data_IF_602524564935
#
_entry.id   IF_602524564935
#
_cell.length_a   1.000
_cell.length_b   1.000
_cell.length_c   1.000
_cell.angle_alpha   90.00
_cell.angle_beta   90.00
_cell.angle_gamma   90.00
#
_symmetry.space_group_name_H-M   'P 1'
#
loop_
_entity.id
_entity.type
_entity.pdbx_description
1 polymer ?
#
# COMPACT_ATOMS: atom_id res chain seq x y z
N UNK A 1 -54.30 22.75 -1.62
CA UNK A 1 -55.06 21.89 -2.25
C UNK A 1 -54.58 20.38 -3.04
N UNK A 2 -54.54 19.38 -2.08
CA UNK A 2 -55.54 18.46 -2.59
C UNK A 2 -55.03 17.13 -2.89
N UNK A 3 -54.59 16.45 -2.59
CA UNK A 3 -55.03 15.11 -2.48
C UNK A 3 -54.40 13.68 -3.30
N UNK A 4 -53.99 12.74 -2.32
CA UNK A 4 -54.47 11.29 -2.02
C UNK A 4 -54.51 10.34 -3.40
N UNK A 5 -53.69 9.56 -3.37
CA UNK A 5 -53.74 8.25 -2.56
C UNK A 5 -53.17 7.15 -3.03
N UNK A 6 -52.74 6.00 -2.52
CA UNK A 6 -52.45 4.84 -2.28
C UNK A 6 -53.81 4.30 -1.95
N UNK A 7 -54.23 2.72 -1.99
CA UNK A 7 -53.06 1.65 -1.69
C UNK A 7 -54.02 0.49 -2.51
N UNK A 8 -53.40 -0.88 -2.19
CA UNK A 8 -53.86 -2.31 -2.43
C UNK A 8 -53.00 -3.42 -2.76
N UNK A 9 -52.35 -4.17 -1.63
CA UNK A 9 -52.71 -5.24 -1.21
C UNK A 9 -52.99 -6.57 -1.59
N UNK A 10 -52.35 -7.41 -0.95
CA UNK A 10 -53.16 -8.44 -1.02
C UNK A 10 -53.55 -10.21 -1.47
N UNK A 11 -52.70 -10.83 -2.15
CA UNK A 11 -53.06 -12.19 -1.40
C UNK A 11 -52.11 -13.64 -1.53
N UNK A 12 -51.67 -13.99 -0.83
CA UNK A 12 -51.84 -15.41 -0.33
C UNK A 12 -52.47 -16.63 -0.85
N UNK A 13 -52.27 -17.93 -0.40
CA UNK A 13 -51.98 -19.00 -0.77
C UNK A 13 -51.21 -20.23 -1.41
N UNK A 14 -50.99 -21.23 -1.00
CA UNK A 14 -51.12 -22.29 0.27
C UNK A 14 -50.12 -23.61 -0.06
N UNK A 15 -49.67 -24.61 0.69
CA UNK A 15 -49.29 -25.47 0.18
C UNK A 15 -50.59 -26.51 0.71
N UNK A 16 -50.24 -27.87 0.01
CA UNK A 16 -49.78 -28.53 0.90
C UNK A 16 -49.50 -29.99 0.36
N UNK A 17 -48.58 -30.81 0.63
CA UNK A 17 -48.80 -32.43 1.10
C UNK A 17 -47.93 -33.59 0.08
N UNK A 18 -47.55 -34.21 0.18
CA UNK A 18 -47.29 -34.93 1.08
C UNK A 18 -46.42 -36.47 0.65
N UNK A 19 -46.35 -37.37 1.42
CA UNK A 19 -46.12 -38.53 2.09
C UNK A 19 -45.02 -39.50 0.95
N UNK A 20 -44.69 -39.70 1.96
CA UNK A 20 -43.03 -40.87 1.94
C UNK A 20 -44.07 -42.25 2.00
N UNK A 21 -44.07 -43.69 1.63
CA UNK A 21 -42.73 -44.50 2.09
C UNK A 21 -42.74 -45.81 1.49
N UNK A 22 -42.17 -46.37 1.99
CA UNK A 22 -41.84 -48.36 1.80
C UNK A 22 -40.31 -48.33 1.29
N UNK A 23 -39.43 -49.13 1.90
CA UNK A 23 -39.48 -50.23 2.68
C UNK A 23 -39.23 -51.42 1.92
N UNK A 24 -37.73 -52.06 2.00
CA UNK A 24 -37.90 -53.79 2.16
C UNK A 24 -36.17 -53.68 1.93
N UNK A 25 -35.98 -54.40 2.80
CA UNK A 25 -34.48 -55.33 2.88
C UNK A 25 -34.37 -56.37 2.18
N UNK A 26 -32.88 -56.33 2.29
CA UNK A 26 -32.96 -58.41 2.12
C UNK A 26 -31.06 -58.38 1.51
N UNK A 27 -30.36 -58.95 2.75
CA UNK A 27 -29.01 -59.93 2.50
C UNK A 27 -29.56 -61.15 1.95
N UNK A 28 -28.48 -62.16 1.82
CA UNK A 28 -26.90 -62.12 2.25
C UNK A 28 -26.39 -63.41 0.78
N UNK A 29 -25.38 -63.62 0.88
CA UNK A 29 -24.35 -64.95 0.39
C UNK A 29 -23.69 -65.12 -1.19
N UNK A 30 -22.67 -65.35 -1.64
CA UNK A 30 -21.86 -65.86 -1.16
C UNK A 30 -20.47 -65.57 -1.91
N UNK A 31 -19.16 -66.25 -0.44
CA UNK A 31 -17.55 -66.46 -1.31
C UNK A 31 -18.07 -67.37 -2.67
N UNK A 32 -16.50 -66.93 -3.64
CA UNK A 32 -15.67 -67.42 -3.64
C UNK A 32 -14.32 -66.83 -4.44
N UNK A 33 -12.97 -67.59 -3.49
CA UNK A 33 -12.19 -67.54 -4.96
C UNK A 33 -10.75 -66.40 -4.55
N UNK A 34 -9.75 -66.68 -4.04
CA UNK A 34 -8.50 -66.62 -3.59
C UNK A 34 -7.81 -66.38 -4.51
N UNK A 35 -6.84 -65.17 -5.24
CA UNK A 35 -5.64 -65.29 -5.90
C UNK A 35 -4.87 -63.82 -5.56
N UNK A 36 -3.69 -64.27 -4.79
CA UNK A 36 -3.11 -63.49 -4.40
C UNK A 36 -2.26 -62.68 -5.72
N UNK A 37 -2.06 -60.91 -5.59
CA UNK A 37 -1.09 -60.55 -6.55
C UNK A 37 -0.69 -59.61 -5.54
N UNK A 38 0.84 -60.21 -6.33
CA UNK A 38 2.35 -59.62 -5.98
C UNK A 38 2.33 -58.41 -5.51
N UNK A 39 3.17 -57.90 -4.60
CA UNK A 39 3.74 -56.88 -4.05
C UNK A 39 4.87 -56.70 -4.82
N UNK A 40 4.50 -55.47 -5.93
CA UNK A 40 5.67 -54.57 -5.94
C UNK A 40 6.01 -53.24 -4.60
N UNK A 41 6.91 -53.55 -4.44
CA UNK A 41 7.20 -52.58 -3.82
C UNK A 41 7.26 -51.01 -4.38
N UNK A 42 5.97 -50.61 -3.98
CA UNK A 42 6.09 -48.94 -4.46
C UNK A 42 7.59 -48.19 -3.53
N UNK A 43 8.39 -48.43 -3.91
CA UNK A 43 9.28 -46.77 -3.23
C UNK A 43 8.25 -45.69 -2.89
N UNK A 44 7.68 -45.16 -1.60
CA UNK A 44 7.40 -44.53 -1.02
C UNK A 44 8.54 -43.49 -1.15
N UNK A 45 8.61 -42.25 -1.88
CA UNK A 45 9.52 -41.46 -1.34
C UNK A 45 8.61 -40.70 -0.51
N UNK A 46 9.10 -40.51 0.80
CA UNK A 46 9.22 -39.84 1.80
C UNK A 46 8.70 -38.55 1.29
N UNK A 47 7.57 -38.08 1.36
CA UNK A 47 7.47 -36.40 1.63
C UNK A 47 7.76 -36.58 2.64
N UNK A 48 8.97 -35.35 2.88
CA UNK A 48 9.18 -34.69 4.50
C UNK A 48 8.08 -33.49 4.80
N UNK A 49 7.34 -33.80 5.18
CA UNK A 49 6.58 -32.64 6.02
C UNK A 49 7.52 -31.27 6.07
N UNK A 50 6.58 -30.17 5.32
CA UNK A 50 7.10 -28.66 4.90
C UNK A 50 6.86 -28.52 6.85
N UNK A 51 8.15 -28.74 7.51
CA UNK A 51 7.75 -27.69 8.55
C UNK A 51 8.61 -26.45 8.28
N UNK A 52 7.76 -25.42 8.23
CA UNK A 52 8.48 -23.85 8.35
C UNK A 52 7.09 -23.53 8.43
N UNK A 53 7.11 -22.39 9.35
CA UNK A 53 6.86 -21.08 9.28
C UNK A 53 8.11 -20.66 9.18
N UNK A 54 7.59 -19.90 7.48
CA UNK A 54 9.02 -19.08 6.86
C UNK A 54 9.08 -17.97 7.21
N UNK A 55 10.16 -17.55 7.94
CA UNK A 55 11.05 -16.70 8.01
C UNK A 55 10.32 -15.62 7.14
N UNK A 56 10.11 -14.30 7.00
CA UNK A 56 9.48 -13.46 5.69
C UNK A 56 10.94 -13.72 5.02
N UNK A 57 10.88 -13.24 3.51
CA UNK A 57 12.09 -12.65 2.96
C UNK A 57 12.97 -11.81 3.49
N UNK A 58 12.29 -10.85 3.72
CA UNK A 58 12.79 -9.56 4.25
C UNK A 58 13.62 -9.71 5.54
N UNK A 59 13.82 -11.24 6.40
CA UNK A 59 14.85 -10.77 7.44
C UNK A 59 15.92 -12.51 7.40
N UNK A 60 15.68 -12.73 5.66
CA UNK A 60 16.72 -14.06 5.46
C UNK A 60 17.86 -13.02 4.39
N UNK A 61 19.02 -13.50 5.15
CA UNK A 61 20.00 -13.36 3.93
C UNK A 61 20.15 -14.36 2.61
N UNK A 62 19.45 -13.36 1.63
CA UNK A 62 19.09 -14.05 0.44
C UNK A 62 20.45 -14.02 -0.58
N UNK A 63 20.33 -15.16 -1.34
CA UNK A 63 21.93 -15.50 -2.45
C UNK A 63 21.32 -14.32 -3.47
N UNK A 64 22.03 -13.83 -4.54
CA UNK A 64 21.67 -13.52 -5.80
C UNK A 64 20.23 -13.62 -6.46
N UNK A 65 20.39 -14.60 -6.61
CA UNK A 65 19.32 -15.55 -7.37
C UNK A 65 17.28 -15.02 -6.80
N UNK A 66 18.19 -15.33 -5.57
CA UNK A 66 16.61 -15.22 -4.56
C UNK A 66 16.57 -13.61 -4.29
N UNK A 67 17.29 -12.87 -4.29
CA UNK A 67 17.10 -11.45 -4.57
C UNK A 67 16.21 -11.18 -5.77
N UNK A 68 16.72 -11.77 -6.81
CA UNK A 68 16.05 -11.52 -8.17
C UNK A 68 14.90 -11.76 -8.29
N UNK A 69 14.52 -12.88 -7.48
CA UNK A 69 13.25 -13.80 -7.89
C UNK A 69 12.29 -12.62 -6.32
N UNK A 70 12.57 -12.42 -5.55
CA UNK A 70 11.60 -11.25 -4.95
C UNK A 70 11.56 -9.71 -5.24
N UNK A 71 12.69 -9.42 -6.28
CA UNK A 71 12.55 -7.90 -7.45
C UNK A 71 11.59 -8.82 -8.19
N UNK A 72 11.50 -9.83 -8.62
CA UNK A 72 10.54 -9.78 -9.93
C UNK A 72 9.01 -10.26 -9.38
N UNK A 73 8.92 -11.03 -8.54
CA UNK A 73 7.65 -11.13 -7.75
C UNK A 73 7.07 -9.54 -6.83
N UNK A 74 7.68 -8.12 -6.58
CA UNK A 74 7.56 -7.30 -6.29
C UNK A 74 7.08 -6.51 -7.25
N UNK A 75 7.81 -6.09 -8.60
CA UNK A 75 7.75 -5.94 -9.61
C UNK A 75 6.02 -6.57 -10.52
N UNK A 76 6.20 -7.60 -10.47
CA UNK A 76 4.42 -8.64 -10.87
C UNK A 76 3.43 -7.47 -9.87
N UNK A 77 3.58 -8.14 -8.62
CA UNK A 77 2.72 -7.44 -7.71
C UNK A 77 2.36 -6.27 -7.84
N UNK A 78 3.51 -5.29 -8.06
CA UNK A 78 3.06 -3.77 -7.88
C UNK A 78 2.32 -3.43 -9.23
N UNK A 79 2.62 -4.02 -10.88
CA UNK A 79 1.63 -3.77 -11.84
C UNK A 79 0.69 -4.34 -11.97
N UNK A 80 -0.08 -5.97 -11.10
CA UNK A 80 -1.12 -6.23 -11.19
C UNK A 80 -2.08 -5.30 -10.02
N UNK A 81 -1.23 -5.11 -8.70
CA UNK A 81 -2.09 -3.87 -7.97
C UNK A 81 -2.23 -2.72 -8.79
N UNK A 82 -1.41 -2.56 -9.79
CA UNK A 82 -1.98 -1.25 -10.01
C UNK A 82 -2.91 -0.99 -11.79
N UNK A 83 -2.61 -2.28 -12.26
CA UNK A 83 -4.39 -1.90 -12.86
C UNK A 83 -5.06 -2.92 -12.60
N UNK A 84 -5.67 -3.52 -11.34
CA UNK A 84 -6.56 -3.92 -11.65
C UNK A 84 -7.45 -3.81 -9.73
N UNK A 85 -6.44 -3.06 -9.31
CA UNK A 85 -6.83 -2.59 -7.81
C UNK A 85 -6.31 -3.94 -7.10
N UNK A 86 -5.94 -3.15 -5.64
CA UNK A 86 -5.30 -4.67 -4.59
C UNK A 86 -5.92 -5.51 -3.86
N UNK A 87 -7.39 -5.12 -4.39
CA UNK A 87 -8.76 -6.20 -3.36
C UNK A 87 -8.79 -7.50 -4.59
N UNK A 88 -8.54 -7.44 -5.73
CA UNK A 88 -9.02 -7.67 -7.47
C UNK A 88 -8.01 -8.91 -7.64
N UNK A 89 -6.45 -8.40 -6.87
CA UNK A 89 -5.42 -9.59 -7.66
C UNK A 89 -5.39 -10.53 -6.48
N UNK A 90 -4.83 -11.50 -7.56
CA UNK A 90 -4.46 -12.96 -6.76
C UNK A 90 -3.16 -13.22 -6.72
N UNK A 91 -3.07 -14.37 -5.91
CA UNK A 91 -1.13 -14.85 -5.86
C UNK A 91 -1.45 -15.19 -7.49
N UNK A 92 -2.22 -15.87 -7.58
CA UNK A 92 -2.36 -16.54 -9.19
C UNK A 92 -1.54 -15.37 -10.33
N UNK A 93 -2.51 -14.26 -10.62
CA UNK A 93 -2.28 -12.97 -11.09
C UNK A 93 -0.55 -13.02 -10.95
N UNK A 94 -0.38 -12.69 -10.01
CA UNK A 94 1.30 -12.34 -9.49
C UNK A 94 1.60 -13.20 -10.16
N UNK A 95 1.75 -14.81 -9.67
CA UNK A 95 3.56 -15.71 -10.14
C UNK A 95 3.23 -15.77 -11.85
N UNK A 96 1.75 -15.67 -12.55
CA UNK A 96 1.59 -15.87 -13.73
C UNK A 96 2.37 -14.59 -14.32
N UNK A 97 2.54 -14.04 -13.87
CA UNK A 97 3.13 -12.27 -14.46
C UNK A 97 4.68 -12.17 -14.19
N UNK A 98 4.86 -12.88 -12.91
CA UNK A 98 6.19 -13.32 -12.50
C UNK A 98 7.22 -14.89 -13.24
N UNK A 99 6.18 -15.02 -14.08
CA UNK A 99 6.53 -15.97 -14.74
C UNK A 99 7.05 -17.38 -13.63
N UNK A 100 6.53 -17.53 -12.43
CA UNK A 100 7.33 -18.30 -11.38
C UNK A 100 6.09 -19.46 -10.76
N UNK A 101 6.50 -20.12 -9.70
CA UNK A 101 5.68 -20.85 -9.28
C UNK A 101 4.97 -20.54 -8.05
N UNK A 102 3.46 -20.87 -7.41
CA UNK A 102 2.77 -20.69 -6.25
C UNK A 102 3.95 -21.31 -5.33
N UNK A 103 5.16 -22.17 -5.06
CA UNK A 103 5.67 -22.96 -3.88
C UNK A 103 6.42 -21.76 -4.05
N UNK A 104 7.45 -21.25 -5.08
CA UNK A 104 8.39 -19.95 -5.25
C UNK A 104 7.67 -18.72 -4.75
N UNK A 105 6.04 -18.32 -4.58
CA UNK A 105 5.69 -17.14 -3.81
C UNK A 105 5.78 -17.59 -2.59
N UNK A 106 5.08 -18.61 -2.25
CA UNK A 106 4.90 -18.48 -0.72
C UNK A 106 6.63 -18.79 0.18
N UNK A 107 7.93 -19.55 -1.10
CA UNK A 107 8.91 -19.38 -0.09
C UNK A 107 9.30 -18.31 0.55
N UNK A 108 8.82 -16.54 -0.45
CA UNK A 108 9.23 -15.22 0.30
C UNK A 108 7.79 -14.61 0.68
N UNK A 109 7.01 -15.05 0.56
CA UNK A 109 5.60 -14.02 1.14
C UNK A 109 4.54 -14.92 1.19
N UNK A 110 3.69 -15.16 2.72
CA UNK A 110 2.55 -15.65 3.13
C UNK A 110 1.35 -15.14 2.07
N UNK A 111 1.03 -13.92 1.98
CA UNK A 111 0.35 -13.24 0.70
C UNK A 111 0.42 -12.34 -0.04
N UNK A 112 -0.92 -11.60 -0.31
CA UNK A 112 -0.21 -10.76 -1.32
C UNK A 112 -0.32 -10.10 -0.08
N UNK A 113 -1.10 -9.89 0.88
CA UNK A 113 -0.59 -8.45 1.94
C UNK A 113 1.03 -8.64 2.60
N UNK A 114 1.65 -9.36 2.41
CA UNK A 114 3.16 -9.87 2.97
C UNK A 114 3.45 -8.88 1.99
N UNK A 115 3.41 -9.40 0.29
CA UNK A 115 4.20 -8.78 -0.73
C UNK A 115 3.71 -6.99 -0.83
N UNK A 116 2.41 -6.70 -0.50
CA UNK A 116 2.11 -5.31 -0.14
C UNK A 116 3.04 -4.75 0.63
N UNK A 117 3.12 -5.02 1.87
CA UNK A 117 3.77 -4.58 3.07
C UNK A 117 5.49 -4.80 2.20
N UNK A 118 5.84 -5.52 1.91
CA UNK A 118 7.53 -5.34 1.35
C UNK A 118 7.58 -4.28 0.17
N UNK A 119 6.47 -3.84 -0.78
CA UNK A 119 6.35 -2.89 -1.63
C UNK A 119 6.54 -1.54 -0.90
N UNK A 120 5.23 -1.40 0.33
CA UNK A 120 5.16 -0.38 0.88
C UNK A 120 6.15 -0.06 2.21
N UNK A 121 7.14 -0.90 2.39
CA UNK A 121 8.20 -0.93 3.22
C UNK A 121 9.35 0.03 2.24
N UNK A 122 9.65 -0.62 0.76
CA UNK A 122 10.43 -0.06 -0.01
C UNK A 122 10.39 1.63 -0.34
N UNK A 123 8.39 2.08 -0.44
CA UNK A 123 8.07 3.48 -0.26
C UNK A 123 8.93 4.12 0.91
N UNK A 124 8.18 3.57 2.21
CA UNK A 124 8.17 4.45 3.24
C UNK A 124 10.19 4.51 3.31
N UNK A 125 11.08 3.97 3.31
CA UNK A 125 12.30 4.07 3.29
C UNK A 125 12.85 4.73 2.16
N UNK A 126 12.64 5.21 1.38
CA UNK A 126 12.58 5.87 0.17
C UNK A 126 12.34 7.46 0.46
N UNK A 127 10.91 7.67 0.99
CA UNK A 127 10.43 8.82 1.73
C UNK A 127 10.72 9.38 3.08
N UNK A 128 11.74 8.23 3.59
CA UNK A 128 12.12 8.72 4.40
C UNK A 128 13.69 9.36 4.47
N UNK A 129 14.22 8.65 3.50
CA UNK A 129 15.52 9.88 2.90
C UNK A 129 15.48 11.09 2.51
N UNK A 130 13.94 11.29 1.64
CA UNK A 130 13.41 12.39 1.90
C UNK A 130 13.30 13.46 2.93
N UNK A 131 13.06 12.64 4.00
CA UNK A 131 12.62 13.63 5.42
C UNK A 131 14.06 14.08 5.58
N UNK A 132 14.95 13.24 6.05
CA UNK A 132 16.29 13.48 6.25
C UNK A 132 16.91 14.57 5.48
N UNK A 133 16.47 14.99 3.85
CA UNK A 133 17.28 15.72 3.26
C UNK A 133 16.41 17.19 2.95
N UNK A 134 15.41 17.51 3.86
CA UNK A 134 14.92 18.51 3.77
C UNK A 134 15.93 19.63 3.99
N UNK A 135 15.94 21.07 3.31
CA UNK A 135 17.08 21.81 3.64
C UNK A 135 16.24 23.21 4.63
N UNK A 136 17.61 24.09 4.79
CA UNK A 136 17.49 24.70 5.29
C UNK A 136 16.92 25.88 4.15
N UNK A 137 15.87 26.69 4.06
CA UNK A 137 15.34 27.74 3.25
C UNK A 137 15.13 29.29 4.06
N UNK A 138 16.61 29.81 3.33
CA UNK A 138 16.80 31.01 3.64
C UNK A 138 15.90 32.00 2.63
N UNK A 139 15.63 32.89 2.97
CA UNK A 139 14.85 34.00 2.27
C UNK A 139 15.70 34.79 0.88
N UNK A 140 16.89 33.63 0.39
CA UNK A 140 16.90 34.50 -1.16
C UNK A 140 16.95 32.88 -2.00
N UNK A 141 17.89 33.64 -3.05
CA UNK A 141 17.80 32.78 -4.17
C UNK A 141 18.30 31.13 -3.76
N UNK A 142 19.79 31.33 -3.07
CA UNK A 142 19.94 30.18 -2.90
C UNK A 142 18.95 28.86 -2.03
N UNK A 143 18.10 29.86 -0.90
CA UNK A 143 16.94 29.15 -0.23
C UNK A 143 16.30 28.40 -1.16
N UNK A 144 15.88 29.28 -2.00
CA UNK A 144 14.80 29.16 -2.67
C UNK A 144 15.38 27.95 -3.75
N UNK A 145 16.35 27.64 -4.25
CA UNK A 145 17.31 27.23 -5.43
C UNK A 145 17.39 25.94 -4.35
N UNK A 146 17.56 25.61 -3.11
CA UNK A 146 17.85 24.09 -2.03
C UNK A 146 16.42 23.50 -2.47
N UNK A 147 15.11 24.36 -1.81
CA UNK A 147 14.16 24.16 -1.83
C UNK A 147 13.51 23.05 -2.88
N UNK A 148 13.45 23.93 -4.26
CA UNK A 148 13.23 23.29 -5.10
C UNK A 148 13.74 22.19 -5.69
N UNK A 149 15.02 21.79 -5.20
CA UNK A 149 15.69 20.41 -5.28
C UNK A 149 14.83 19.99 -4.49
N UNK A 150 14.62 20.02 -3.47
CA UNK A 150 13.53 19.02 -2.37
C UNK A 150 12.75 18.62 -2.97
N UNK A 151 12.00 19.63 -3.20
CA UNK A 151 10.74 19.33 -4.24
C UNK A 151 10.32 18.13 -4.96
N UNK A 152 11.81 18.98 -6.14
CA UNK A 152 12.03 18.13 -7.24
C UNK A 152 12.07 16.44 -6.65
N UNK A 153 12.94 15.88 -6.22
CA UNK A 153 13.38 14.70 -5.22
C UNK A 153 12.09 13.83 -4.63
N UNK A 154 10.86 14.71 -3.91
CA UNK A 154 9.81 14.64 -3.27
C UNK A 154 9.02 14.13 -4.60
N UNK A 155 9.12 14.98 -5.39
CA UNK A 155 7.59 14.14 -6.95
C UNK A 155 8.76 13.02 -7.19
N UNK A 156 9.81 13.09 -7.52
CA UNK A 156 10.58 11.56 -8.17
C UNK A 156 10.07 10.54 -7.52
N UNK A 157 10.12 10.88 -6.25
CA UNK A 157 10.04 9.49 -5.25
C UNK A 157 8.63 9.02 -5.08
N UNK A 158 8.26 9.89 -4.87
CA UNK A 158 6.32 9.60 -4.78
C UNK A 158 5.98 9.71 -6.36
N UNK A 159 6.55 9.82 -7.32
CA UNK A 159 5.96 9.25 -8.73
C UNK A 159 6.67 7.94 -8.79
N UNK A 160 8.18 7.30 -8.24
CA UNK A 160 8.56 6.22 -8.72
C UNK A 160 7.32 4.72 -7.30
N UNK A 161 7.09 5.57 -6.43
CA UNK A 161 5.97 4.49 -5.47
C UNK A 161 4.39 5.13 -5.55
N UNK A 162 3.78 5.98 -6.21
CA UNK A 162 2.26 6.25 -7.10
C UNK A 162 1.43 5.19 -7.07
N UNK A 163 1.98 4.39 -7.24
CA UNK A 163 0.95 2.84 -6.73
C UNK A 163 0.54 2.22 -5.84
N UNK A 164 1.72 2.24 -4.78
CA UNK A 164 1.58 2.10 -3.63
C UNK A 164 0.76 2.82 -2.77
N UNK A 165 1.27 4.20 -2.88
CA UNK A 165 0.99 5.25 -2.33
C UNK A 165 -0.73 5.70 -2.93
N UNK A 166 -1.02 5.01 -3.73
CA UNK A 166 -2.77 5.17 -3.82
C UNK A 166 -3.12 3.85 -3.62
N UNK A 167 -3.01 2.93 -3.35
CA UNK A 167 -3.12 1.84 -2.70
C UNK A 167 -3.77 2.03 -1.22
N UNK A 168 -2.57 2.20 -0.51
CA UNK A 168 -2.49 3.30 0.82
C UNK A 168 -3.81 3.90 1.01
N UNK A 169 -4.02 5.61 0.02
CA UNK A 169 -4.76 6.22 0.38
C UNK A 169 -6.22 5.45 0.11
N UNK A 170 -6.30 3.85 -0.50
CA UNK A 170 -7.86 3.72 -0.14
C UNK A 170 -7.68 3.22 1.18
N UNK A 171 -7.41 3.46 2.46
CA UNK A 171 -7.86 3.18 3.28
C UNK A 171 -8.48 1.49 4.36
N UNK A 172 -9.77 1.58 2.82
CA UNK A 172 -10.64 -0.11 3.21
C UNK A 172 -9.75 -1.43 2.98
N UNK A 173 -8.46 -0.65 2.13
CA UNK A 173 -7.86 -1.70 1.40
C UNK A 173 -6.58 -2.63 2.23
N UNK A 174 -6.04 -1.52 3.29
CA UNK A 174 -4.83 -2.17 3.67
C UNK A 174 -5.56 -2.43 5.33
N UNK A 175 -4.83 -3.49 5.84
CA UNK A 175 -4.84 -2.72 7.65
C UNK A 175 -4.51 -2.15 8.16
N UNK A 176 -4.94 -1.73 9.45
CA UNK A 176 -4.88 -0.46 10.47
C UNK A 176 -3.25 -0.64 10.59
N UNK A 177 -2.36 -1.38 10.99
CA UNK A 177 -0.89 -1.65 10.92
C UNK A 177 -0.63 -0.86 9.56
N UNK A 178 -0.89 -1.65 8.41
CA UNK A 178 -0.18 -0.77 7.07
C UNK A 178 -0.22 0.25 7.21
N UNK A 179 -1.57 0.88 7.17
CA UNK A 179 -1.97 2.31 7.59
C UNK A 179 -0.98 3.39 8.57
N UNK A 180 -1.18 2.74 9.82
CA UNK A 180 0.11 3.42 11.00
C UNK A 180 1.05 3.46 10.17
N UNK A 181 1.70 2.74 9.79
CA UNK A 181 3.39 3.36 9.29
C UNK A 181 3.31 4.35 8.15
N UNK A 182 2.19 4.24 6.91
CA UNK A 182 2.13 5.42 6.29
C UNK A 182 2.06 6.89 7.37
N UNK A 183 0.73 6.95 8.03
CA UNK A 183 0.60 8.00 8.78
C UNK A 183 1.49 8.48 9.98
N UNK A 184 2.50 7.48 10.39
CA UNK A 184 3.77 8.10 10.94
C UNK A 184 4.59 8.82 10.20
N UNK A 185 4.87 8.15 8.97
CA UNK A 185 5.99 8.94 8.19
C UNK A 185 5.61 10.27 7.79
N UNK A 186 4.33 10.80 7.33
CA UNK A 186 3.40 12.07 7.02
C UNK A 186 3.57 12.58 8.35
N UNK A 187 3.40 12.43 9.45
CA UNK A 187 4.04 13.10 10.51
C UNK A 187 5.11 13.46 10.39
N UNK A 188 5.87 12.64 10.21
CA UNK A 188 7.39 12.88 10.85
C UNK A 188 8.37 13.94 9.62
N UNK A 189 7.45 13.60 8.47
CA UNK A 189 7.85 14.35 7.14
C UNK A 189 7.41 15.96 7.57
N UNK A 190 6.18 15.86 8.21
CA UNK A 190 5.60 17.38 8.18
C UNK A 190 6.53 17.97 9.30
N UNK A 191 7.16 17.48 10.69
CA UNK A 191 7.57 17.92 11.71
C UNK A 191 8.85 18.63 11.00
N UNK A 192 9.74 17.53 10.18
CA UNK A 192 10.86 18.37 9.22
C UNK A 192 10.58 19.33 8.90
N UNK A 193 9.27 19.35 7.75
CA UNK A 193 9.34 20.77 7.18
C UNK A 193 8.47 21.82 8.08
N UNK A 194 8.09 21.62 8.92
CA UNK A 194 7.90 22.68 10.44
C UNK A 194 9.38 22.86 10.91
N UNK A 195 9.90 22.09 11.23
CA UNK A 195 11.54 22.29 11.74
C UNK A 195 12.07 23.60 10.86
N UNK A 196 12.37 23.16 9.72
CA UNK A 196 12.64 24.09 8.67
C UNK A 196 12.10 25.45 8.64
N UNK A 197 11.14 25.38 8.57
CA UNK A 197 10.29 27.02 9.23
C UNK A 197 10.38 27.57 9.66
N UNK A 198 10.53 27.14 10.93
CA UNK A 198 11.04 27.38 12.38
C UNK A 198 12.41 27.98 12.55
N UNK A 199 13.33 27.18 12.17
CA UNK A 199 15.05 27.84 12.09
C UNK A 199 14.60 28.68 10.99
N UNK A 200 14.49 29.06 9.83
CA UNK A 200 14.33 29.89 8.74
C UNK A 200 14.14 31.51 9.37
N UNK A 201 12.69 30.74 10.25
CA UNK A 201 12.23 32.41 11.07
C UNK A 201 13.00 32.80 12.25
N UNK A 202 13.95 32.14 13.14
CA UNK A 202 14.59 32.41 13.96
C UNK A 202 15.77 33.10 13.03
N UNK A 203 16.52 32.61 12.25
CA UNK A 203 18.00 33.30 11.47
C UNK A 203 17.35 34.78 10.69
N UNK A 204 16.13 34.76 10.76
CA UNK A 204 16.07 36.36 10.28
C UNK A 204 15.94 37.59 11.25
N UNK A 205 15.13 36.77 12.45
CA UNK A 205 14.94 37.61 13.79
C UNK A 205 15.45 37.44 14.95
N UNK A 206 16.63 37.50 15.03
CA UNK A 206 17.33 37.21 16.31
C UNK A 206 17.15 38.00 17.58
N UNK A 207 16.64 38.82 17.81
CA UNK A 207 15.84 39.68 18.73
C UNK A 207 14.56 38.69 19.23
N UNK A 208 13.45 37.93 18.45
CA UNK A 208 12.36 37.68 18.56
C UNK A 208 12.44 36.83 19.53
N UNK A 209 12.52 36.86 20.85
CA UNK A 209 12.23 35.53 21.80
C UNK A 209 10.80 35.38 21.97
N UNK A 210 9.94 36.49 22.06
CA UNK A 210 8.53 36.68 22.48
C UNK A 210 7.34 36.01 21.28
N UNK A 211 7.63 35.32 20.33
CA UNK A 211 6.93 35.07 19.18
C UNK A 211 6.47 33.51 19.31
N UNK A 212 7.78 32.88 19.80
CA UNK A 212 8.25 31.33 19.18
C UNK A 212 7.17 30.47 19.41
N UNK A 213 6.52 30.37 20.49
CA UNK A 213 4.91 29.16 20.70
C UNK A 213 3.84 29.72 19.96
N UNK A 214 3.60 31.12 19.21
CA UNK A 214 2.74 31.28 18.22
C UNK A 214 3.39 30.38 16.72
N UNK A 215 4.61 30.64 16.77
CA UNK A 215 5.29 30.56 15.23
C UNK A 215 5.23 28.79 15.41
N UNK A 216 5.98 28.40 16.31
CA UNK A 216 5.50 26.70 16.06
C UNK A 216 4.38 26.10 15.74
N UNK A 217 3.48 27.02 16.49
CA UNK A 217 2.10 26.22 16.07
C UNK A 217 1.35 26.16 14.73
N UNK A 218 1.69 27.98 14.06
CA UNK A 218 1.67 28.09 12.78
C UNK A 218 2.20 26.84 11.56
N UNK A 219 3.62 26.78 12.10
CA UNK A 219 4.85 26.44 11.69
C UNK A 219 4.14 24.60 11.26
N UNK A 220 3.74 24.05 12.39
CA UNK A 220 3.29 22.62 12.13
C UNK A 220 1.91 22.60 11.48
N UNK A 221 0.81 23.64 11.54
CA UNK A 221 -0.23 23.26 10.46
C UNK A 221 0.01 23.87 9.28
N UNK A 222 1.07 24.64 9.01
CA UNK A 222 1.63 25.10 7.37
C UNK A 222 2.45 23.92 6.65
N UNK A 223 3.30 23.23 7.63
CA UNK A 223 4.08 21.79 6.80
C UNK A 223 2.62 20.85 6.68
N UNK A 224 1.60 20.81 7.91
CA UNK A 224 1.16 19.95 7.43
C UNK A 224 -0.18 20.15 6.07
N UNK A 225 -0.08 21.72 5.68
CA UNK A 225 -0.59 22.20 4.54
C UNK A 225 0.07 22.06 3.35
N UNK A 226 1.30 22.41 3.56
CA UNK A 226 2.31 22.47 2.16
C UNK A 226 2.45 20.91 1.67
N UNK A 227 2.31 19.69 2.95
CA UNK A 227 2.92 17.96 2.70
C UNK A 227 1.13 17.72 2.03
N UNK A 228 -0.11 18.02 2.53
CA UNK A 228 -1.52 17.61 2.03
C UNK A 228 -1.15 18.25 0.20
N UNK A 229 -0.65 19.43 0.33
CA UNK A 229 -0.75 20.01 -0.74
C UNK A 229 0.27 19.07 -2.15
N UNK A 230 1.08 19.38 -1.48
CA UNK A 230 2.40 18.18 -2.35
C UNK A 230 1.77 16.55 -2.85
N UNK A 231 1.56 16.23 -1.95
CA UNK A 231 1.14 14.78 -1.73
C UNK A 231 -0.95 14.35 -3.07
N UNK A 232 -1.22 15.50 -2.67
CA UNK A 232 -2.31 15.67 -3.18
C UNK A 232 -1.97 16.30 -5.03
N UNK A 233 -1.23 16.98 -5.17
CA UNK A 233 -1.09 17.51 -6.60
C UNK A 233 -0.73 16.41 -7.10
N UNK A 234 0.87 15.71 -6.53
CA UNK A 234 1.14 14.58 -7.36
C UNK A 234 0.17 13.60 -7.22
N UNK A 235 -0.92 13.10 -7.02
CA UNK A 235 -1.23 11.90 -6.73
C UNK A 235 -2.39 12.15 -8.16
N UNK A 236 -3.08 13.45 -7.67
CA UNK A 236 -4.01 14.07 -9.22
C UNK A 236 -3.20 14.07 -10.60
N UNK A 237 -1.84 14.57 -10.90
CA UNK A 237 -0.91 14.64 -11.72
C UNK A 237 -0.75 13.05 -12.16
N UNK A 238 -0.52 11.86 -11.14
CA UNK A 238 -0.18 10.26 -11.66
C UNK A 238 -1.41 9.62 -12.44
N UNK A 239 -2.71 10.51 -11.99
CA UNK A 239 -3.77 9.85 -12.42
C UNK A 239 -4.94 10.66 -13.81
N UNK A 240 -4.48 12.41 -13.71
CA UNK A 240 -5.81 12.98 -14.54
C UNK A 240 -5.62 13.76 -15.70
N UNK A 241 -4.01 14.49 -15.10
CA UNK A 241 -3.38 15.46 -15.54
C UNK A 241 -1.58 16.04 -16.41
N UNK A 242 -1.82 15.78 -17.25
CA UNK A 242 -0.61 15.54 -17.51
C UNK A 242 0.34 17.28 -17.69
N UNK A 243 0.81 17.86 -16.70
CA UNK A 243 1.43 19.04 -16.80
C UNK A 243 2.82 18.17 -16.46
N UNK A 244 4.08 19.30 -17.56
CA UNK A 244 4.63 19.22 -17.39
C UNK A 244 6.00 19.53 -16.11
N UNK A 245 6.37 18.11 -15.37
CA UNK A 245 7.22 18.05 -14.12
C UNK A 245 7.79 19.35 -13.45
N UNK A 246 8.39 20.34 -15.29
CA UNK A 246 9.13 21.07 -14.03
C UNK A 246 8.19 22.44 -13.60
N UNK A 247 7.25 22.39 -14.55
CA UNK A 247 6.53 23.44 -14.39
C UNK A 247 5.89 23.38 -12.81
N UNK A 248 5.28 22.10 -12.77
CA UNK A 248 4.78 21.20 -11.54
C UNK A 248 5.79 21.76 -10.17
N UNK A 249 7.06 21.82 -10.45
CA UNK A 249 7.70 21.93 -9.17
C UNK A 249 8.51 22.92 -9.16
N UNK A 250 8.04 23.81 -10.24
CA UNK A 250 8.52 25.98 -9.87
C UNK A 250 7.30 26.19 -9.13
N UNK A 251 5.87 25.61 -9.80
CA UNK A 251 4.96 26.35 -9.00
C UNK A 251 4.99 26.05 -7.48
N UNK A 252 4.66 24.40 -7.15
CA UNK A 252 4.88 23.77 -5.89
C UNK A 252 6.02 24.56 -4.64
N UNK A 253 7.23 24.91 -5.49
CA UNK A 253 8.37 25.80 -4.80
C UNK A 253 7.89 26.87 -4.65
N UNK A 254 7.10 27.79 -5.07
CA UNK A 254 7.02 29.15 -5.38
C UNK A 254 5.80 29.07 -3.93
N UNK A 255 5.32 28.34 -4.29
CA UNK A 255 3.66 28.52 -3.20
C UNK A 255 4.85 27.75 -1.77
N UNK A 256 5.28 27.13 -1.21
CA UNK A 256 6.10 26.69 0.03
C UNK A 256 6.59 27.41 0.22
N UNK A 257 7.27 27.90 -0.80
CA UNK A 257 8.46 29.62 -0.03
C UNK A 257 8.05 30.31 0.31
N UNK A 258 6.44 30.73 -0.43
CA UNK A 258 6.01 32.07 0.01
C UNK A 258 5.38 31.61 1.38
N UNK A 259 4.88 30.49 1.99
CA UNK A 259 4.64 29.99 3.34
C UNK A 259 5.79 30.02 4.09
N UNK A 260 6.98 29.78 4.08
CA UNK A 260 8.34 29.95 4.63
C UNK A 260 8.12 31.34 4.98
N UNK A 261 7.82 32.15 3.97
CA UNK A 261 8.28 33.11 4.42
C UNK A 261 6.79 34.55 4.19
N UNK A 262 5.79 34.12 4.51
CA UNK A 262 4.75 34.78 5.34
C UNK A 262 4.53 35.35 6.70
N UNK A 263 4.16 36.27 7.18
CA UNK A 263 4.53 36.63 8.57
C UNK A 263 3.43 35.88 9.17
#
# INVERSE_FOLDING_TARGET
MSREAAPGAAARRSAPGGSAPGGKAVTPVAEHGAAAPKQRAARARGRRPSQGGGVPAQDRELGAQGRQTVQRLLEAGLAEFDERGFQAVRVDDVVRRARTSHGTFYLYFANKDDLFKALLQDALHDMDGITGAFPMVTRDDAGRAALRGWVNSFCETYGAHAAVIRILSQAEAVGEEVWGDGLQLFFKLAEAIAGGMTESSRAQSPDGQAGLAGLAEHAELTAVACLMMLERVNYLLSVEVRLPKEEMVDRLTAIIFAAFHSP
#
